data_IF_671839250080
#
_entry.id   IF_671839250080
#
_cell.length_a   1.000
_cell.length_b   1.000
_cell.length_c   1.000
_cell.angle_alpha   90.00
_cell.angle_beta   90.00
_cell.angle_gamma   90.00
#
_symmetry.space_group_name_H-M   'P 1'
#
loop_
_entity.id
_entity.type
_entity.pdbx_description
1 polymer ?
#
# COMPACT_ATOMS: atom_id res chain seq x y z
N UNK A 1 30.04 -14.03 -5.38
CA UNK A 1 29.90 -12.19 -5.97
C UNK A 1 28.45 -11.83 -5.40
N UNK A 2 28.14 -12.03 -3.87
CA UNK A 2 26.99 -11.56 -3.65
C UNK A 2 26.37 -10.43 -3.45
N UNK A 3 25.31 -9.74 -4.38
CA UNK A 3 25.29 -8.05 -4.21
C UNK A 3 24.62 -8.00 -2.94
N UNK A 4 25.57 -7.00 -2.13
CA UNK A 4 24.87 -6.97 -1.40
C UNK A 4 23.96 -5.43 -1.77
N UNK A 5 22.64 -5.64 -1.91
CA UNK A 5 21.60 -4.50 -2.33
C UNK A 5 21.75 -3.48 -1.10
N UNK A 6 22.59 -2.34 -1.24
CA UNK A 6 23.02 -1.10 0.43
C UNK A 6 21.85 0.00 -0.31
N UNK A 7 20.95 -0.14 -0.95
CA UNK A 7 20.00 0.69 -1.95
C UNK A 7 18.98 0.50 -1.85
N UNK A 8 18.00 0.17 -0.86
CA UNK A 8 16.73 0.33 -0.77
C UNK A 8 16.31 1.05 0.47
N UNK A 9 16.15 2.71 0.14
CA UNK A 9 15.28 2.95 1.28
C UNK A 9 14.09 3.06 2.29
N UNK A 10 13.46 1.86 1.36
CA UNK A 10 11.94 0.73 1.45
C UNK A 10 11.61 -0.28 0.57
N UNK A 11 11.22 -1.32 1.88
CA UNK A 11 10.49 -2.43 0.85
C UNK A 11 9.32 -2.54 1.73
N UNK A 12 8.28 -3.86 0.64
CA UNK A 12 7.58 -4.56 1.26
C UNK A 12 7.53 -5.94 1.30
N UNK A 13 6.76 -6.48 1.83
CA UNK A 13 6.41 -8.02 1.92
C UNK A 13 4.92 -8.03 1.50
N UNK A 14 4.38 -8.89 0.59
CA UNK A 14 2.92 -9.33 0.30
C UNK A 14 2.95 -10.76 1.28
N UNK A 15 2.03 -10.61 2.40
CA UNK A 15 2.28 -11.49 3.14
C UNK A 15 0.39 -12.15 3.04
N UNK A 16 -0.13 -12.07 1.93
CA UNK A 16 -1.46 -12.33 1.50
C UNK A 16 -1.26 -14.06 1.29
N UNK A 17 -2.16 -14.54 1.22
CA UNK A 17 -2.43 -15.73 0.60
C UNK A 17 -2.77 -16.31 -0.17
N UNK A 18 -3.13 -17.50 -0.89
CA UNK A 18 -3.40 -17.63 -2.84
C UNK A 18 -5.05 -17.74 -2.84
N UNK A 19 -5.32 -17.34 -1.83
CA UNK A 19 -6.65 -17.50 -1.71
C UNK A 19 -7.50 -15.77 -1.73
N UNK A 20 -6.82 -15.00 -1.15
CA UNK A 20 -6.96 -13.96 -1.36
C UNK A 20 -7.30 -13.21 -2.35
N UNK A 21 -8.41 -12.47 -2.27
CA UNK A 21 -9.62 -11.41 -3.34
C UNK A 21 -8.79 -10.85 -4.73
N UNK A 22 -7.58 -10.28 -3.81
CA UNK A 22 -6.78 -9.74 -4.56
C UNK A 22 -4.93 -10.20 -4.12
N UNK A 23 -4.48 -10.68 -5.32
CA UNK A 23 -3.27 -11.13 -5.74
C UNK A 23 -2.25 -9.76 -5.84
N UNK A 24 -1.25 -9.49 -5.20
CA UNK A 24 -0.23 -8.61 -5.42
C UNK A 24 0.94 -9.20 -6.30
N UNK A 25 1.05 -8.19 -7.69
CA UNK A 25 2.11 -9.05 -8.24
C UNK A 25 3.54 -7.76 -7.99
N UNK A 26 3.29 -6.26 -8.18
CA UNK A 26 4.31 -5.66 -8.03
C UNK A 26 3.39 -4.50 -6.82
N UNK A 27 4.29 -3.87 -6.95
CA UNK A 27 4.31 -2.48 -6.10
C UNK A 27 5.57 -1.66 -6.57
N UNK A 28 5.97 -0.35 -7.45
CA UNK A 28 6.51 0.81 -7.84
C UNK A 28 6.70 1.78 -7.14
N UNK A 29 7.59 2.33 -6.93
CA UNK A 29 7.29 4.10 -6.24
C UNK A 29 8.17 4.71 -7.50
N UNK A 30 8.12 6.23 -7.27
CA UNK A 30 8.43 7.10 -7.55
C UNK A 30 8.63 8.34 -7.08
N UNK A 31 9.94 9.01 -6.83
CA UNK A 31 10.74 8.71 -6.80
C UNK A 31 11.21 7.88 -6.03
N UNK A 32 11.96 6.76 -6.31
CA UNK A 32 12.67 5.62 -5.81
C UNK A 32 14.22 6.16 -5.49
N UNK A 33 14.57 5.89 -4.18
CA UNK A 33 13.85 6.14 -2.74
C UNK A 33 13.08 7.28 -2.77
N UNK A 34 11.46 7.29 -1.99
CA UNK A 34 10.24 7.96 -1.74
C UNK A 34 11.34 8.80 -0.91
N UNK A 35 11.17 10.39 -1.33
CA UNK A 35 11.59 11.64 -0.73
C UNK A 35 10.85 12.76 -0.16
N UNK A 36 10.57 12.62 1.31
CA UNK A 36 10.15 14.32 2.09
C UNK A 36 9.94 14.91 1.22
N UNK A 37 8.80 15.85 0.88
CA UNK A 37 8.91 17.06 0.76
C UNK A 37 8.38 17.11 -1.25
N UNK A 38 8.40 15.59 -1.47
CA UNK A 38 8.22 15.41 -3.20
C UNK A 38 7.42 14.55 -2.98
N UNK A 39 6.22 14.63 -4.51
CA UNK A 39 5.36 14.12 -4.95
C UNK A 39 6.01 12.78 -5.37
N UNK A 40 5.19 11.53 -4.70
CA UNK A 40 5.30 10.40 -4.95
C UNK A 40 4.23 9.61 -5.37
N UNK A 41 4.76 9.12 -6.65
CA UNK A 41 3.76 7.85 -7.51
C UNK A 41 3.77 6.26 -6.79
N UNK A 42 2.81 5.73 -6.67
CA UNK A 42 2.41 4.66 -6.75
C UNK A 42 2.00 3.64 -7.72
N UNK A 43 2.72 2.59 -8.20
CA UNK A 43 2.28 2.01 -8.89
C UNK A 43 1.75 0.64 -8.54
N UNK A 44 0.42 0.24 -8.41
CA UNK A 44 0.41 -1.16 -7.72
C UNK A 44 0.06 -2.32 -9.23
N UNK A 45 0.37 -3.41 -9.34
CA UNK A 45 0.09 -4.33 -10.16
C UNK A 45 -0.61 -5.62 -9.18
N UNK A 46 -1.84 -5.88 -9.75
CA UNK A 46 -2.50 -7.29 -9.00
C UNK A 46 -3.35 -7.88 -9.92
N UNK A 47 -4.04 -9.03 -9.32
CA UNK A 47 -4.98 -9.58 -9.62
C UNK A 47 -5.52 -9.73 -8.86
N UNK A 48 -7.36 -9.53 -9.52
CA UNK A 48 -8.47 -9.54 -8.85
C UNK A 48 -9.10 -10.87 -8.86
N UNK A 49 -9.49 -11.49 -8.12
CA UNK A 49 -9.80 -12.91 -8.16
C UNK A 49 -11.17 -13.19 -7.49
N UNK A 50 -11.93 -11.90 -7.30
CA UNK A 50 -12.80 -11.95 -7.00
C UNK A 50 -13.71 -10.92 -6.65
N UNK A 51 -14.82 -10.38 -7.27
CA UNK A 51 -15.20 -9.20 -7.59
C UNK A 51 -15.26 -8.18 -6.14
N UNK A 52 -14.11 -7.31 -5.97
CA UNK A 52 -14.38 -6.36 -5.08
C UNK A 52 -15.99 -5.47 -4.61
N UNK A 53 -16.92 -5.49 -3.76
CA UNK A 53 -17.75 -4.57 -3.41
C UNK A 53 -17.64 -3.69 -2.54
N UNK A 54 -18.78 -3.13 -2.92
CA UNK A 54 -18.90 -1.60 -1.81
C UNK A 54 -18.61 -2.21 -0.77
N UNK A 55 -18.88 -1.43 0.51
CA UNK A 55 -18.22 -1.68 1.85
C UNK A 55 -16.76 -2.67 2.33
N UNK A 56 -16.08 -2.62 1.09
CA UNK A 56 -14.73 -3.91 1.54
C UNK A 56 -13.55 -2.43 2.28
N UNK A 57 -13.24 -2.93 2.97
CA UNK A 57 -11.86 -1.85 3.77
C UNK A 57 -11.00 -1.95 3.92
N UNK A 58 -9.85 -1.91 4.39
CA UNK A 58 -8.36 -1.99 5.03
C UNK A 58 -8.03 -1.39 6.17
N UNK A 59 -7.74 -1.88 7.12
CA UNK A 59 -6.79 -1.58 8.23
C UNK A 59 -5.40 -1.47 7.96
N UNK A 60 -5.44 -0.12 8.65
CA UNK A 60 -3.86 0.49 8.43
C UNK A 60 -3.13 0.92 9.81
N UNK A 61 -2.15 0.32 9.76
CA UNK A 61 -1.27 0.70 10.80
C UNK A 61 0.26 1.23 10.78
N UNK A 62 0.34 2.16 11.08
CA UNK A 62 1.46 2.95 10.60
C UNK A 62 2.37 2.76 12.32
N UNK A 63 3.61 2.74 12.09
CA UNK A 63 4.23 2.85 13.42
C UNK A 63 5.65 3.24 13.00
N UNK A 64 6.12 4.04 14.00
CA UNK A 64 7.28 4.53 14.06
C UNK A 64 8.24 3.84 15.02
N UNK A 65 9.23 3.08 14.77
CA UNK A 65 9.47 1.91 15.61
C UNK A 65 8.25 1.30 16.37
N UNK A 66 8.40 1.38 17.91
CA UNK A 66 7.57 0.72 18.49
C UNK A 66 6.13 1.28 18.51
N UNK A 67 6.33 2.65 18.83
CA UNK A 67 5.14 3.72 18.84
C UNK A 67 3.69 3.69 17.61
N UNK A 68 3.07 3.66 17.87
CA UNK A 68 1.57 3.49 16.59
C UNK A 68 1.50 4.83 16.72
N UNK A 69 1.42 5.26 15.36
CA UNK A 69 1.20 6.53 14.94
C UNK A 69 -0.28 6.49 14.28
N UNK A 70 -0.50 5.98 13.44
CA UNK A 70 -2.00 5.91 13.06
C UNK A 70 -2.44 3.94 13.03
N UNK A 71 -3.93 3.62 13.63
CA UNK A 71 -4.35 2.50 13.38
C UNK A 71 -5.85 3.19 13.53
N UNK A 72 -6.18 2.61 12.12
CA UNK A 72 -7.52 3.76 11.14
C UNK A 72 -7.85 2.24 10.36
N UNK A 73 -9.28 2.85 10.05
CA UNK A 73 -9.73 1.55 8.99
C UNK A 73 -10.23 2.29 8.11
N UNK A 74 -10.06 1.88 6.85
CA UNK A 74 -10.38 2.98 5.89
C UNK A 74 -11.09 2.10 5.01
N UNK A 75 -12.32 2.60 4.24
CA UNK A 75 -13.80 2.32 3.14
C UNK A 75 -12.38 2.24 1.56
N UNK A 76 -12.22 1.33 0.98
CA UNK A 76 -11.20 1.45 0.00
C UNK A 76 -11.90 2.34 -1.39
N UNK A 77 -13.46 1.64 -1.23
CA UNK A 77 -14.41 2.30 -2.35
C UNK A 77 -14.29 3.74 -2.27
N UNK A 78 -14.90 3.96 -0.99
CA UNK A 78 -14.75 6.21 -0.82
C UNK A 78 -13.44 5.96 -0.70
N UNK A 79 -12.63 5.82 -0.37
CA UNK A 79 -10.99 6.19 -0.30
C UNK A 79 -10.86 6.15 -2.21
N UNK A 80 -10.95 5.73 -3.13
CA UNK A 80 -10.92 5.55 -4.52
C UNK A 80 -11.62 6.59 -5.41
N UNK A 81 -12.77 6.69 -4.39
CA UNK A 81 -13.69 7.91 -4.95
C UNK A 81 -13.13 8.96 -4.73
N UNK A 82 -12.84 9.53 -3.55
CA UNK A 82 -12.00 10.72 -2.88
C UNK A 82 -10.66 10.75 -3.66
N UNK A 83 -9.92 9.55 -3.92
CA UNK A 83 -8.67 9.58 -4.47
C UNK A 83 -8.80 10.09 -6.57
N UNK A 84 -9.96 10.20 -6.63
CA UNK A 84 -10.60 10.18 -8.20
C UNK A 84 -10.03 8.75 -9.30
N UNK A 85 -9.86 7.80 -9.01
CA UNK A 85 -8.83 6.81 -8.80
C UNK A 85 -9.75 5.99 -10.04
N UNK A 86 -9.51 5.45 -11.56
CA UNK A 86 -9.55 5.57 -12.33
C UNK A 86 -10.05 3.45 -12.16
N UNK A 87 -9.48 3.04 -10.74
CA UNK A 87 -10.16 1.83 -10.37
C UNK A 87 -11.12 2.11 -9.33
N UNK A 88 -12.50 1.50 -9.63
CA UNK A 88 -13.57 2.42 -8.99
C UNK A 88 -14.09 1.16 -8.66
N UNK A 89 -15.31 1.41 -7.18
CA UNK A 89 -16.31 -0.52 -6.67
C UNK A 89 -17.69 -0.27 -7.98
N UNK A 90 -17.76 -1.26 -8.10
CA UNK A 90 -17.49 -2.10 -7.85
C UNK A 90 -16.07 -2.52 -8.97
N UNK A 91 -15.26 -3.60 -8.60
CA UNK A 91 -13.92 -3.99 -9.12
C UNK A 91 -14.57 -5.27 -9.73
N UNK A 92 -14.64 -5.30 -10.73
CA UNK A 92 -14.61 -6.34 -11.42
C UNK A 92 -13.36 -7.79 -11.42
N UNK A 93 -13.64 -9.28 -11.60
CA UNK A 93 -12.27 -10.22 -11.82
C UNK A 93 -11.29 -9.31 -12.92
N UNK A 94 -10.11 -10.01 -12.74
CA UNK A 94 -8.99 -9.55 -13.66
C UNK A 94 -7.60 -8.79 -13.41
N UNK A 95 -6.73 -8.68 -14.03
CA UNK A 95 -5.55 -7.75 -14.35
C UNK A 95 -5.77 -6.16 -14.02
N UNK A 96 -5.39 -6.01 -12.76
CA UNK A 96 -5.24 -4.44 -12.64
C UNK A 96 -3.87 -3.66 -12.56
N UNK A 97 -3.89 -2.33 -13.14
CA UNK A 97 -3.01 -1.55 -12.63
C UNK A 97 -3.60 0.05 -11.84
N UNK A 98 -3.06 0.21 -10.60
CA UNK A 98 -3.65 1.12 -9.90
C UNK A 98 -2.32 2.35 -10.05
N UNK A 99 -2.57 3.20 -10.72
CA UNK A 99 -1.33 4.78 -10.47
C UNK A 99 -1.94 5.52 -9.52
N UNK A 100 -1.12 6.10 -8.53
CA UNK A 100 -2.10 6.92 -7.35
C UNK A 100 -0.66 7.99 -7.27
N UNK A 101 -1.11 8.98 -6.71
CA UNK A 101 -0.08 10.13 -6.68
C UNK A 101 -0.50 11.30 -5.58
N UNK A 102 0.53 11.04 -4.96
CA UNK A 102 0.40 11.55 -3.27
C UNK A 102 1.44 12.55 -2.77
N UNK A 103 1.08 13.98 -2.07
CA UNK A 103 1.90 14.42 -1.57
C UNK A 103 2.47 13.66 -0.39
N UNK A 104 4.12 13.81 -0.57
CA UNK A 104 4.40 13.09 0.96
C UNK A 104 5.13 14.65 1.28
N UNK A 105 4.48 14.25 2.65
CA UNK A 105 4.62 15.95 3.93
C UNK A 105 6.84 15.97 3.68
N UNK A 106 6.86 17.62 4.00
CA UNK A 106 8.18 17.50 4.50
C UNK A 106 8.72 17.65 5.30
N UNK A 107 7.64 17.44 6.45
CA UNK A 107 7.60 17.56 8.15
C UNK A 107 7.88 15.95 8.29
N UNK A 108 8.26 14.81 7.61
CA UNK A 108 8.27 13.73 8.47
C UNK A 108 9.51 13.20 9.49
N UNK A 109 9.62 12.93 9.90
CA UNK A 109 10.71 12.77 10.93
C UNK A 109 11.37 11.82 10.56
N UNK A 110 12.83 11.93 10.77
CA UNK A 110 14.00 11.11 9.99
C UNK A 110 13.88 9.81 11.09
N UNK A 111 13.13 9.45 11.02
CA UNK A 111 12.87 7.51 11.15
C UNK A 111 12.27 6.55 10.85
N UNK A 112 12.73 5.39 11.22
CA UNK A 112 12.24 4.07 10.24
C UNK A 112 10.70 4.20 10.67
N UNK A 113 9.71 3.69 9.73
CA UNK A 113 8.36 3.64 9.92
C UNK A 113 8.05 1.49 9.16
N UNK A 114 7.13 1.16 9.44
CA UNK A 114 6.68 0.47 9.41
C UNK A 114 5.27 0.41 9.13
N UNK A 115 4.26 0.15 7.82
CA UNK A 115 3.41 0.29 7.52
C UNK A 115 2.72 -0.99 7.85
N UNK A 116 1.10 -1.62 8.27
CA UNK A 116 0.66 -2.82 7.66
C UNK A 116 -0.57 -2.48 6.98
N UNK A 117 -0.73 -3.17 6.12
CA UNK A 117 -2.53 -3.10 5.49
C UNK A 117 -2.75 -4.23 5.64
N UNK A 118 -4.28 -4.35 6.21
CA UNK A 118 -4.97 -5.82 5.93
C UNK A 118 -6.30 -5.46 5.20
N UNK A 119 -6.72 -5.56 4.01
CA UNK A 119 -7.32 -5.70 3.46
C UNK A 119 -8.57 -6.81 3.71
N UNK A 120 -9.85 -6.50 3.82
CA UNK A 120 -11.29 -7.52 3.83
C UNK A 120 -11.77 -6.92 2.96
N UNK A 121 -12.53 -8.04 2.06
CA UNK A 121 -14.11 -7.84 1.33
C UNK A 121 -15.17 -6.79 2.61
N UNK A 122 -15.91 -6.92 1.63
CA UNK A 122 -17.62 -6.37 2.14
C UNK A 122 -17.98 -7.65 3.01
N UNK A 123 -18.05 -9.17 2.99
CA UNK A 123 -18.03 -10.46 4.45
C UNK A 123 -17.08 -10.51 4.71
N UNK A 124 -15.81 -9.57 5.22
CA UNK A 124 -14.96 -9.58 6.17
C UNK A 124 -13.98 -10.89 6.01
N UNK A 125 -13.91 -11.17 3.87
CA UNK A 125 -13.00 -12.43 4.09
C UNK A 125 -11.81 -11.33 3.62
N UNK A 126 -10.89 -12.26 3.57
CA UNK A 126 -9.30 -11.42 3.14
C UNK A 126 -8.79 -11.70 2.09
N UNK A 127 -9.09 -10.02 1.86
CA UNK A 127 -8.83 -9.52 0.58
C UNK A 127 -7.37 -9.17 -0.14
N UNK A 128 -6.34 -8.69 0.92
CA UNK A 128 -4.87 -8.26 0.43
C UNK A 128 -4.57 -8.14 1.67
N UNK A 129 -2.77 -8.28 1.79
CA UNK A 129 -2.14 -7.98 2.94
C UNK A 129 -0.59 -7.53 2.93
N UNK A 130 -0.39 -6.31 3.10
CA UNK A 130 0.89 -6.03 2.79
C UNK A 130 1.81 -5.45 4.27
N UNK A 131 2.86 -5.49 4.40
CA UNK A 131 3.65 -5.00 4.92
C UNK A 131 4.61 -4.03 4.81
N UNK A 132 4.80 -2.72 4.74
CA UNK A 132 6.01 -1.63 3.92
C UNK A 132 6.76 -1.84 5.40
N UNK A 133 8.07 -1.23 4.90
CA UNK A 133 9.12 -0.50 5.56
C UNK A 133 9.39 0.86 4.80
N UNK A 134 10.06 1.78 5.23
CA UNK A 134 10.36 2.57 4.98
C UNK A 134 11.20 3.88 5.99
N UNK A 135 12.67 3.90 5.44
CA UNK A 135 13.56 3.80 6.29
C UNK A 135 14.14 6.13 5.87
N UNK A 136 13.46 6.65 6.54
CA UNK A 136 13.85 8.05 5.99
C UNK A 136 15.00 8.59 6.89
N UNK A 137 15.92 7.68 7.73
CA UNK A 137 16.97 8.22 8.14
C UNK A 137 18.63 8.33 7.22
N UNK A 138 18.47 8.10 5.98
CA UNK A 138 19.52 8.33 5.34
C UNK A 138 18.96 10.06 4.55
N UNK A 139 20.37 10.61 4.14
CA UNK A 139 20.55 12.20 3.48
C UNK A 139 20.25 11.89 2.34
#
# INVERSE_FOLDING_TARGET
DGDVRTMESWAYIDCGVPTDAIQLKSIEVSPDPPKPGEQLTVTVNAEVQEQIEEGAYADVVVKLGRIILLKKTFDICEEARKAEADVQCPVEKGPYTVVQTVDLPKEIPKAKFTVSVRGYTHEDDDMACVDLQVDFTSK
#
